data_IF_432640423250
#
_entry.id   IF_432640423250
#
_cell.length_a   1.000
_cell.length_b   1.000
_cell.length_c   1.000
_cell.angle_alpha   90.00
_cell.angle_beta   90.00
_cell.angle_gamma   90.00
#
_symmetry.space_group_name_H-M   'P 1'
#
loop_
_entity.id
_entity.type
_entity.pdbx_description
1 polymer ?
#
# COMPACT_ATOMS: atom_id res chain seq x y z
N UNK A 1 -2.85 1.99 14.37
CA UNK A 1 -3.12 1.85 15.57
C UNK A 1 -2.26 1.91 16.80
N UNK A 2 -2.47 2.67 17.81
CA UNK A 2 -1.89 2.93 19.36
C UNK A 2 -1.77 2.11 19.80
N UNK A 3 -0.44 2.15 19.97
CA UNK A 3 -0.11 1.17 21.58
C UNK A 3 0.63 1.58 22.39
N UNK A 4 0.36 2.96 22.28
CA UNK A 4 1.53 3.67 23.60
C UNK A 4 1.05 3.17 24.67
N UNK A 5 -0.29 3.04 25.51
CA UNK A 5 -0.69 2.24 25.96
C UNK A 5 -0.65 0.50 25.65
N UNK A 6 0.12 0.10 26.70
CA UNK A 6 -0.08 -1.32 26.03
C UNK A 6 -1.10 -2.40 26.49
N UNK A 7 -2.23 -1.59 27.51
CA UNK A 7 -3.36 -2.35 28.62
C UNK A 7 -4.46 -2.07 27.43
N UNK A 8 -4.56 -0.76 26.75
CA UNK A 8 -5.47 -0.24 26.39
C UNK A 8 -5.28 0.02 24.58
N UNK A 9 -4.46 -0.53 23.88
CA UNK A 9 -4.24 -0.95 22.34
C UNK A 9 -5.89 -0.28 21.50
N UNK A 10 -5.80 0.85 21.11
CA UNK A 10 -7.04 1.85 20.05
C UNK A 10 -6.50 1.77 18.05
N UNK A 11 -7.52 1.77 18.05
CA UNK A 11 -7.64 2.12 16.43
C UNK A 11 -7.51 3.75 16.31
N UNK A 12 -6.72 3.97 15.32
CA UNK A 12 -6.09 5.83 14.79
C UNK A 12 -6.83 6.04 13.39
N UNK A 13 -6.97 5.16 12.76
CA UNK A 13 -7.39 5.15 11.38
C UNK A 13 -7.45 3.64 10.85
N UNK A 14 -8.39 3.68 9.72
CA UNK A 14 -8.71 2.75 8.93
C UNK A 14 -9.22 3.21 7.74
N UNK A 15 -8.53 1.91 6.72
CA UNK A 15 -8.66 2.59 5.36
C UNK A 15 -8.99 1.29 4.15
N UNK A 16 -10.09 0.95 4.22
CA UNK A 16 -10.73 0.09 3.63
C UNK A 16 -10.02 -0.23 2.10
N UNK A 17 -10.13 -1.42 2.02
CA UNK A 17 -9.15 -1.88 0.47
C UNK A 17 -10.49 -2.47 0.15
N UNK A 18 -10.34 -2.80 -1.46
CA UNK A 18 -11.25 -3.24 -2.39
C UNK A 18 -11.76 -4.94 -1.73
N UNK A 19 -10.88 -5.29 -1.39
CA UNK A 19 -11.12 -6.88 -0.81
C UNK A 19 -10.48 -7.26 0.73
N UNK A 20 -9.53 -8.20 0.79
CA UNK A 20 -9.17 -8.04 2.22
C UNK A 20 -7.62 -8.30 1.61
N UNK A 21 -7.22 -7.24 2.59
CA UNK A 21 -5.55 -6.75 2.87
C UNK A 21 -5.25 -8.21 3.81
N UNK A 22 -4.25 -9.01 3.43
CA UNK A 22 -3.90 -9.84 3.21
C UNK A 22 -2.08 -9.46 4.09
N UNK A 23 -1.66 -8.70 3.35
CA UNK A 23 -0.08 -8.45 4.00
C UNK A 23 -0.03 -6.82 3.21
N UNK A 24 0.81 -6.35 4.30
CA UNK A 24 1.48 -4.92 4.47
C UNK A 24 2.37 -4.81 4.70
N UNK A 25 3.36 -3.75 4.01
CA UNK A 25 4.57 -3.22 3.77
C UNK A 25 4.73 -1.77 3.59
N UNK A 26 5.44 -1.04 4.78
CA UNK A 26 5.83 0.25 4.63
C UNK A 26 6.98 0.76 4.27
N UNK A 27 7.12 1.69 3.40
CA UNK A 27 8.75 2.27 2.60
C UNK A 27 8.47 3.71 2.80
N UNK A 28 8.69 4.44 3.47
CA UNK A 28 9.27 5.90 3.77
C UNK A 28 7.65 6.06 4.23
N UNK A 29 6.71 7.13 2.78
CA UNK A 29 5.76 7.85 2.72
C UNK A 29 4.99 6.53 2.09
N UNK A 30 5.26 5.36 2.07
CA UNK A 30 4.17 4.88 0.81
C UNK A 30 3.91 3.54 1.85
N UNK A 31 3.06 3.16 1.48
CA UNK A 31 2.21 1.53 1.57
C UNK A 31 2.04 0.82 0.63
N UNK A 32 2.21 -0.67 1.11
CA UNK A 32 2.16 -1.44 -0.25
C UNK A 32 1.18 -2.55 0.46
N UNK A 33 0.11 -2.89 -0.27
CA UNK A 33 -0.69 -3.86 0.48
C UNK A 33 -1.42 -4.71 -0.25
N UNK A 34 -1.18 -5.98 0.47
CA UNK A 34 -1.77 -7.02 -0.84
C UNK A 34 -2.90 -7.19 -0.77
N UNK A 35 -3.99 -7.37 -1.76
CA UNK A 35 -5.23 -7.42 -1.55
C UNK A 35 -6.11 -8.35 -2.48
N UNK A 36 -5.45 -9.43 -1.98
CA UNK A 36 -5.98 -10.42 -3.01
C UNK A 36 -6.16 -10.36 -4.69
N UNK A 37 -7.28 -11.27 -4.69
CA UNK A 37 -7.97 -10.81 -6.11
C UNK A 37 -7.77 -9.46 -7.10
N UNK A 38 -7.75 -8.34 -5.91
CA UNK A 38 -7.78 -6.61 -6.48
C UNK A 38 -6.34 -6.45 -6.38
N UNK A 39 -5.36 -7.30 -6.21
CA UNK A 39 -3.68 -7.28 -6.49
C UNK A 39 -2.99 -6.43 -5.20
N UNK A 40 -2.03 -5.53 -5.64
CA UNK A 40 -1.31 -4.59 -4.83
C UNK A 40 -2.04 -3.03 -5.00
N UNK A 41 -2.33 -2.86 -3.70
CA UNK A 41 -2.59 -1.20 -3.60
C UNK A 41 -1.55 -0.84 -3.05
N UNK A 42 -1.34 0.81 -3.79
CA UNK A 42 -0.54 1.67 -2.97
C UNK A 42 -0.65 2.57 -2.45
N UNK A 43 -0.78 2.87 -1.12
CA UNK A 43 -0.96 4.02 -0.52
C UNK A 43 -0.10 5.05 0.04
N UNK A 44 -0.52 6.48 -0.10
CA UNK A 44 0.60 7.71 0.11
C UNK A 44 -0.20 8.10 1.77
N UNK A 45 0.92 8.06 2.53
CA UNK A 45 0.77 7.98 4.06
C UNK A 45 1.31 9.46 4.36
N UNK A 46 0.96 10.55 3.79
CA UNK A 46 1.43 11.64 4.34
C UNK A 46 0.59 12.35 5.62
N UNK A 47 -0.63 11.45 5.72
CA UNK A 47 -1.54 11.79 6.85
C UNK A 47 -1.39 10.09 7.62
N UNK A 48 -0.52 9.53 8.25
CA UNK A 48 -1.05 7.96 8.52
C UNK A 48 -2.15 7.80 9.44
N UNK A 49 -3.22 8.46 9.61
CA UNK A 49 -4.16 8.17 9.91
C UNK A 49 -5.33 8.12 9.07
N UNK A 50 -5.23 8.96 7.73
CA UNK A 50 -5.73 8.76 6.82
C UNK A 50 -5.08 8.70 5.34
N UNK A 51 -4.80 7.60 5.17
CA UNK A 51 -4.37 7.15 3.94
C UNK A 51 -4.87 7.46 2.68
N UNK A 52 -4.26 7.80 1.62
CA UNK A 52 -4.44 8.28 -0.01
C UNK A 52 -4.11 7.16 -0.85
N UNK A 53 -5.09 6.29 -1.43
CA UNK A 53 -4.95 5.39 -2.41
C UNK A 53 -4.41 5.95 -3.59
N UNK A 54 -3.06 5.95 -4.01
CA UNK A 54 -2.55 6.78 -5.34
C UNK A 54 -2.24 5.93 -6.64
N UNK A 55 -2.63 4.32 -6.17
CA UNK A 55 -2.30 3.56 -7.45
C UNK A 55 -2.85 2.21 -6.84
N UNK A 56 -2.75 0.96 -8.31
CA UNK A 56 -2.47 0.10 -7.74
C UNK A 56 -2.10 -0.82 -8.98
N UNK A 57 -1.94 -2.27 -8.66
CA UNK A 57 -1.52 -2.99 -9.80
C UNK A 57 -2.40 -4.51 -9.95
N UNK A 58 -3.21 -4.76 -10.44
CA UNK A 58 -3.84 -5.82 -10.48
C UNK A 58 -3.15 -7.07 -11.03
N UNK A 59 -3.51 -8.18 -10.01
CA UNK A 59 -2.90 -9.19 -10.27
C UNK A 59 -3.98 -10.59 -10.02
N UNK A 60 -3.70 -12.00 -9.95
CA UNK A 60 -4.68 -12.74 -9.85
C UNK A 60 -4.83 -13.39 -8.69
N UNK A 61 -3.84 -13.25 -7.59
CA UNK A 61 -3.95 -13.19 -5.97
C UNK A 61 -2.98 -13.00 -4.93
N UNK A 62 -2.78 -11.45 -5.15
CA UNK A 62 -1.49 -11.07 -3.98
C UNK A 62 -1.82 -11.41 -2.48
N UNK A 63 -1.18 -11.99 -2.02
CA UNK A 63 -1.03 -12.28 -0.70
C UNK A 63 0.47 -12.11 0.48
N UNK A 64 1.14 -11.61 -0.25
CA UNK A 64 2.47 -11.19 0.36
C UNK A 64 3.34 -10.13 -0.51
N UNK A 65 3.81 -9.35 0.44
CA UNK A 65 4.28 -8.07 -0.17
C UNK A 65 5.90 -8.01 0.65
N UNK A 66 6.96 -7.51 -0.08
CA UNK A 66 8.18 -7.45 0.89
C UNK A 66 9.31 -6.21 -0.33
N UNK A 67 9.47 -5.59 0.24
CA UNK A 67 10.63 -4.44 -0.51
C UNK A 67 12.32 -5.25 -0.51
N UNK A 68 12.84 -4.78 -1.53
CA UNK A 68 14.27 -5.14 -1.50
C UNK A 68 14.74 -3.80 -2.84
N UNK A 69 15.38 -2.56 -1.73
CA UNK A 69 16.03 -1.84 -2.64
C UNK A 69 14.59 -1.10 -3.31
N UNK A 70 14.91 -1.13 -4.78
CA UNK A 70 13.63 -0.41 -5.15
C UNK A 70 12.41 -0.91 -5.63
N UNK A 71 12.73 -2.20 -5.22
CA UNK A 71 11.80 -3.20 -5.83
C UNK A 71 10.44 -3.39 -4.66
N UNK A 72 9.45 -4.02 -5.21
CA UNK A 72 8.51 -4.29 -4.96
C UNK A 72 8.25 -6.12 -5.09
N UNK A 73 8.15 -6.82 -4.61
CA UNK A 73 8.02 -8.30 -4.75
C UNK A 73 6.42 -8.36 -4.33
N UNK A 74 5.81 -9.02 -5.13
CA UNK A 74 4.61 -9.52 -4.62
C UNK A 74 4.38 -10.74 -4.94
N UNK A 75 3.86 -12.00 -4.07
CA UNK A 75 3.32 -13.57 -3.93
C UNK A 75 2.13 -13.81 -4.23
N UNK A 76 1.98 -14.27 -5.41
CA UNK A 76 0.94 -13.79 -6.36
C UNK A 76 0.01 -14.95 -6.54
N UNK A 77 -0.02 -16.37 -5.64
CA UNK A 77 -0.69 -17.53 -6.16
C UNK A 77 0.37 -18.05 -6.95
N UNK A 78 -0.73 -18.25 -7.70
CA UNK A 78 -0.27 -19.33 -9.37
C UNK A 78 0.20 -18.52 -10.45
N UNK A 79 0.44 -16.86 -10.11
CA UNK A 79 0.91 -16.19 -10.99
C UNK A 79 2.54 -16.00 -10.47
N UNK A 80 3.34 -16.86 -9.43
CA UNK A 80 4.55 -16.88 -9.21
C UNK A 80 4.52 -15.36 -8.27
N UNK A 81 5.88 -14.73 -8.88
CA UNK A 81 6.16 -13.85 -7.85
C UNK A 81 6.57 -12.38 -9.18
N UNK A 82 5.93 -11.31 -8.61
CA UNK A 82 5.44 -10.53 -9.40
C UNK A 82 6.53 -9.18 -8.82
N UNK A 83 7.46 -9.03 -9.69
CA UNK A 83 8.48 -8.08 -9.34
C UNK A 83 8.46 -6.35 -9.70
N UNK A 84 7.81 -5.77 -9.00
CA UNK A 84 7.60 -4.35 -9.57
C UNK A 84 8.63 -3.06 -8.76
N UNK A 85 8.37 -1.97 -9.16
CA UNK A 85 9.24 -0.85 -8.57
C UNK A 85 8.55 0.25 -7.87
N UNK A 86 9.46 0.66 -6.69
CA UNK A 86 8.30 1.64 -5.85
C UNK A 86 8.85 2.79 -6.31
N UNK A 87 7.68 4.11 -6.37
CA UNK A 87 7.70 5.28 -6.98
C UNK A 87 8.76 6.07 -6.29
N UNK A 88 9.73 6.36 -7.71
CA UNK A 88 10.86 7.54 -7.30
C UNK A 88 10.20 8.75 -6.46
N UNK A 89 11.14 9.41 -6.20
CA UNK A 89 11.15 10.59 -5.25
C UNK A 89 10.57 11.75 -6.26
N UNK A 90 10.52 11.35 -7.30
CA UNK A 90 9.93 12.25 -8.96
C UNK A 90 8.53 12.42 -8.69
N UNK A 91 8.08 11.05 -7.98
CA UNK A 91 6.20 11.35 -7.57
C UNK A 91 5.76 12.31 -6.60
N UNK A 92 6.49 12.98 -6.24
CA UNK A 92 5.94 14.16 -5.10
C UNK A 92 6.03 15.18 -5.98
N UNK A 93 6.43 15.33 -6.91
CA UNK A 93 6.23 16.79 -7.98
C UNK A 93 5.04 16.27 -8.53
N UNK A 94 4.61 15.06 -8.67
CA UNK A 94 2.79 15.57 -9.57
C UNK A 94 2.02 14.81 -8.96
N UNK A 95 1.97 14.44 -7.91
CA UNK A 95 1.11 14.32 -6.67
C UNK A 95 -0.13 15.24 -6.50
N UNK A 96 0.18 16.44 -6.45
CA UNK A 96 -0.67 17.88 -6.36
C UNK A 96 -1.72 18.11 -7.52
N UNK A 97 -0.90 17.42 -8.47
CA UNK A 97 -1.75 17.46 -10.24
C UNK A 97 -2.76 16.49 -10.00
N UNK A 98 -2.57 14.97 -9.31
CA UNK A 98 -3.54 13.24 -9.84
C UNK A 98 -4.11 13.92 -8.79
N UNK A 99 -4.48 14.43 -7.53
CA UNK A 99 -5.02 14.50 -6.63
C UNK A 99 -6.54 15.49 -6.91
N UNK A 100 -6.08 16.67 -7.48
CA UNK A 100 -7.18 17.44 -8.20
C UNK A 100 -7.65 17.17 -9.18
N UNK A 101 -7.55 15.94 -9.94
CA UNK A 101 -8.03 15.64 -11.11
C UNK A 101 -9.46 14.50 -10.88
N UNK A 102 -9.65 14.25 -9.43
CA UNK A 102 -10.35 13.22 -8.79
C UNK A 102 -12.00 13.87 -8.07
N UNK A 103 -12.18 14.82 -8.32
CA UNK A 103 -13.17 15.42 -8.20
C UNK A 103 -14.41 15.11 -8.65
#
# INVERSE_FOLDING_TARGET
>A
MDVSDPDRPRTVGVHDTPRCATDVIVEGEYAYAADGWKGLRVLFLADPISPVEIGFYKSTNAVGVQTAGDLILVADGRGGLLVLRSPSLSYRAYLPLILRASR
#
